data_IF_704807706948
#
_entry.id   IF_704807706948
#
_cell.length_a   1.000
_cell.length_b   1.000
_cell.length_c   1.000
_cell.angle_alpha   90.00
_cell.angle_beta   90.00
_cell.angle_gamma   90.00
#
_symmetry.space_group_name_H-M   'P 1'
#
loop_
_entity.id
_entity.type
_entity.pdbx_description
1 polymer ?
#
# COMPACT_ATOMS: atom_id res chain seq x y z
N UNK A 1 2.15 -56.44 32.05
CA UNK A 1 1.34 -55.23 31.69
C UNK A 1 -0.61 -55.48 32.27
N UNK A 2 -0.47 -55.52 33.30
CA UNK A 2 -2.13 -55.75 33.74
C UNK A 2 -2.61 -55.25 35.04
N UNK A 3 -1.83 -54.52 35.65
CA UNK A 3 -1.57 -54.04 37.17
C UNK A 3 -2.47 -52.58 37.01
N UNK A 4 -2.30 -52.07 35.75
CA UNK A 4 -2.61 -50.33 35.76
C UNK A 4 -4.00 -50.47 35.09
N UNK A 5 -4.62 -51.36 34.46
CA UNK A 5 -5.91 -51.47 33.89
C UNK A 5 -6.93 -51.68 35.40
N UNK A 6 -6.83 -52.34 35.65
CA UNK A 6 -7.56 -52.69 37.62
C UNK A 6 -7.68 -51.55 38.31
N UNK A 7 -6.77 -51.10 38.68
CA UNK A 7 -6.81 -49.62 39.22
C UNK A 7 -7.50 -48.46 39.19
N UNK A 8 -8.08 -48.37 37.68
CA UNK A 8 -9.24 -47.62 36.94
C UNK A 8 -10.58 -47.71 36.80
N UNK A 9 -10.96 -49.01 37.72
CA UNK A 9 -12.26 -49.56 37.86
C UNK A 9 -13.02 -49.93 36.06
N UNK A 10 -12.16 -49.40 35.13
CA UNK A 10 -12.67 -50.40 33.98
C UNK A 10 -12.05 -51.94 34.02
N UNK A 11 -13.01 -52.61 34.69
CA UNK A 11 -13.39 -53.76 34.35
C UNK A 11 -13.84 -53.99 32.64
N UNK A 12 -13.03 -54.81 31.53
CA UNK A 12 -13.08 -55.00 30.32
C UNK A 12 -14.06 -55.02 29.68
N UNK A 13 -14.39 -53.54 29.48
CA UNK A 13 -15.83 -53.05 28.81
C UNK A 13 -15.26 -54.04 27.70
N UNK A 14 -16.44 -55.20 27.34
CA UNK A 14 -16.38 -56.02 25.80
C UNK A 14 -16.64 -54.91 24.80
N UNK A 15 -15.62 -55.02 24.45
CA UNK A 15 -15.86 -54.02 22.95
C UNK A 15 -16.51 -54.85 21.95
N UNK A 16 -17.40 -54.58 21.84
CA UNK A 16 -18.70 -54.85 21.06
C UNK A 16 -17.83 -54.71 19.85
N UNK A 17 -17.54 -56.10 19.02
CA UNK A 17 -16.97 -55.85 17.51
C UNK A 17 -17.84 -54.43 17.02
N UNK A 18 -16.90 -53.53 16.62
CA UNK A 18 -17.82 -52.41 16.06
C UNK A 18 -18.24 -52.44 14.49
N UNK A 19 -19.55 -52.51 13.93
CA UNK A 19 -19.57 -52.97 12.97
C UNK A 19 -18.98 -52.24 11.84
N UNK A 20 -17.92 -52.96 11.41
CA UNK A 20 -16.94 -52.58 10.37
C UNK A 20 -17.64 -51.74 9.15
N UNK A 21 -18.62 -51.82 8.88
CA UNK A 21 -19.56 -51.24 7.95
C UNK A 21 -19.77 -50.06 8.49
N UNK A 22 -20.21 -49.26 9.95
CA UNK A 22 -20.44 -48.39 10.53
C UNK A 22 -19.03 -47.42 10.35
N UNK A 23 -18.22 -48.02 10.50
CA UNK A 23 -16.46 -47.65 10.80
C UNK A 23 -16.15 -47.34 9.17
N UNK A 24 -17.07 -47.56 8.23
CA UNK A 24 -16.40 -47.61 7.07
C UNK A 24 -16.94 -46.74 6.18
N UNK A 25 -18.30 -46.59 6.70
CA UNK A 25 -19.15 -45.41 6.07
C UNK A 25 -19.29 -44.07 7.27
N UNK A 26 -18.42 -43.80 8.31
CA UNK A 26 -18.35 -42.70 8.81
C UNK A 26 -17.09 -42.51 8.52
N UNK A 27 -15.81 -43.04 8.47
CA UNK A 27 -14.55 -42.77 7.83
C UNK A 27 -14.48 -42.65 6.06
N UNK A 28 -15.51 -43.02 5.29
CA UNK A 28 -15.72 -42.39 4.28
C UNK A 28 -16.21 -40.77 4.07
N UNK A 29 -17.30 -40.79 4.49
CA UNK A 29 -17.76 -39.56 4.97
C UNK A 29 -16.80 -38.24 5.71
N UNK A 30 -15.75 -39.03 6.98
CA UNK A 30 -14.83 -37.66 6.69
C UNK A 30 -13.46 -37.77 6.14
N UNK A 31 -13.28 -38.47 5.12
CA UNK A 31 -12.19 -38.91 4.06
C UNK A 31 -12.71 -37.70 2.75
N UNK A 32 -14.33 -38.11 2.51
CA UNK A 32 -14.91 -37.15 1.48
C UNK A 32 -14.90 -35.76 2.19
N UNK A 33 -15.16 -34.88 3.01
CA UNK A 33 -15.07 -33.94 3.99
C UNK A 33 -13.44 -33.38 3.57
N UNK A 34 -12.20 -34.31 4.49
CA UNK A 34 -11.33 -33.79 4.40
C UNK A 34 -10.73 -33.65 3.05
N UNK A 35 -10.94 -34.48 2.05
CA UNK A 35 -10.25 -33.73 0.84
C UNK A 35 -10.99 -32.65 -0.09
N UNK A 36 -12.66 -32.49 0.23
CA UNK A 36 -13.05 -31.09 -0.13
C UNK A 36 -12.39 -30.18 0.31
N UNK A 37 -12.02 -29.95 1.56
CA UNK A 37 -11.03 -28.99 2.35
C UNK A 37 -10.05 -28.83 2.07
N UNK A 38 -9.47 -30.21 1.78
CA UNK A 38 -7.77 -29.97 1.25
C UNK A 38 -7.45 -29.80 0.08
N UNK A 39 -8.77 -29.93 -0.73
CA UNK A 39 -8.46 -29.10 -2.08
C UNK A 39 -9.08 -27.97 -2.48
N UNK A 40 -10.13 -27.23 -1.57
CA UNK A 40 -10.74 -25.76 -1.17
C UNK A 40 -9.47 -24.98 -0.90
N UNK A 41 -9.33 -25.77 0.40
CA UNK A 41 -7.98 -24.75 0.99
C UNK A 41 -6.77 -24.85 0.53
N UNK A 42 -6.29 -25.84 -0.42
CA UNK A 42 -5.31 -25.86 -0.80
C UNK A 42 -5.49 -25.16 -2.12
N UNK A 43 -6.57 -24.70 -3.31
CA UNK A 43 -6.15 -23.80 -4.12
C UNK A 43 -6.92 -22.10 -3.48
N UNK A 44 -7.34 -22.03 -2.54
CA UNK A 44 -7.13 -20.94 -1.62
C UNK A 44 -5.70 -20.46 -1.15
N UNK A 45 -5.01 -21.40 -1.03
CA UNK A 45 -3.28 -21.22 -0.09
C UNK A 45 -2.24 -20.96 -1.69
N UNK A 46 -2.72 -21.38 -2.46
CA UNK A 46 -1.86 -21.51 -3.80
C UNK A 46 -2.26 -20.00 -4.22
N UNK A 47 -3.96 -19.52 -4.49
CA UNK A 47 -4.12 -18.19 -5.12
C UNK A 47 -3.15 -17.08 -3.64
N UNK A 48 -3.30 -17.25 -2.54
CA UNK A 48 -2.93 -16.34 -2.04
C UNK A 48 -1.50 -16.48 -2.04
N UNK A 49 -0.19 -17.40 -2.21
CA UNK A 49 0.74 -17.37 -2.60
C UNK A 49 0.92 -16.44 -3.80
N UNK A 50 0.24 -17.03 -5.39
CA UNK A 50 0.09 -16.06 -6.19
C UNK A 50 -0.05 -14.64 -6.03
N UNK A 51 -1.45 -14.15 -5.18
CA UNK A 51 -1.51 -13.00 -4.62
C UNK A 51 -0.19 -12.21 -4.25
N UNK A 52 0.08 -12.69 -2.94
CA UNK A 52 0.83 -12.16 -2.40
C UNK A 52 2.54 -11.78 -3.05
N UNK A 53 2.97 -11.97 -4.26
CA UNK A 53 3.68 -12.26 -5.25
C UNK A 53 3.43 -10.86 -6.52
N UNK A 54 1.85 -10.67 -6.39
CA UNK A 54 1.54 -9.56 -7.12
C UNK A 54 1.12 -7.89 -5.99
N UNK A 55 0.92 -8.21 -4.88
CA UNK A 55 0.85 -7.32 -3.99
C UNK A 55 2.27 -6.21 -3.75
N UNK A 56 3.32 -6.85 -3.92
CA UNK A 56 4.38 -6.65 -3.92
C UNK A 56 4.95 -5.35 -4.99
N UNK A 57 4.43 -5.87 -5.75
CA UNK A 57 4.12 -5.13 -7.19
C UNK A 57 2.82 -4.04 -7.37
N UNK A 58 1.73 -4.61 -6.11
CA UNK A 58 1.07 -2.73 -6.52
C UNK A 58 1.45 -1.90 -5.25
N UNK A 59 2.01 -2.51 -4.35
CA UNK A 59 2.51 -1.51 -3.54
C UNK A 59 3.39 -0.77 -4.10
N UNK A 60 4.43 -0.86 -4.95
CA UNK A 60 5.56 -0.26 -5.82
C UNK A 60 4.87 0.51 -6.32
N UNK A 61 3.69 -0.17 -6.95
CA UNK A 61 3.06 1.09 -8.41
C UNK A 61 2.08 2.30 -7.18
N UNK A 62 1.36 2.24 -5.98
CA UNK A 62 1.10 2.45 -5.03
C UNK A 62 1.72 4.00 -4.48
N UNK A 63 3.13 3.65 -4.22
CA UNK A 63 3.96 4.56 -3.55
C UNK A 63 4.87 5.48 -4.74
N UNK A 64 4.77 4.84 -6.06
CA UNK A 64 5.16 5.61 -7.48
C UNK A 64 4.61 6.74 -7.55
N UNK A 65 2.61 6.03 -7.65
CA UNK A 65 1.59 7.27 -7.74
C UNK A 65 1.57 8.02 -6.68
N UNK A 66 2.16 8.08 -5.44
CA UNK A 66 1.77 8.88 -3.73
C UNK A 66 3.31 10.19 -4.27
N UNK A 67 4.45 9.34 -4.82
CA UNK A 67 5.36 9.80 -4.90
C UNK A 67 5.04 11.09 -6.37
N UNK A 68 4.80 10.40 -7.41
CA UNK A 68 4.37 11.47 -8.36
C UNK A 68 3.56 12.65 -7.90
N UNK A 69 2.55 12.56 -7.35
CA UNK A 69 1.24 13.30 -6.45
C UNK A 69 2.17 14.23 -6.01
N UNK A 70 3.11 13.78 -4.52
CA UNK A 70 3.63 14.88 -4.18
C UNK A 70 4.75 15.79 -4.81
N UNK A 71 5.29 15.23 -5.96
CA UNK A 71 5.88 15.77 -6.83
C UNK A 71 5.39 17.32 -7.66
N UNK A 72 4.07 16.32 -7.87
CA UNK A 72 3.32 17.38 -8.39
C UNK A 72 2.51 18.86 -7.48
N UNK A 73 2.60 18.15 -6.07
CA UNK A 73 2.05 19.54 -5.38
C UNK A 73 3.17 20.57 -5.30
N UNK A 74 4.14 19.94 -5.03
CA UNK A 74 5.98 20.50 -4.69
C UNK A 74 5.93 21.66 -5.55
N UNK A 75 5.64 21.28 -7.01
CA UNK A 75 5.54 21.79 -8.32
C UNK A 75 5.02 22.51 -7.79
N UNK A 76 3.69 22.49 -7.89
CA UNK A 76 2.22 23.68 -8.16
C UNK A 76 2.52 24.57 -6.94
N UNK A 77 3.02 24.11 -5.50
CA UNK A 77 3.54 25.22 -4.40
C UNK A 77 4.80 26.55 -5.11
N UNK A 78 5.83 25.60 -5.66
CA UNK A 78 6.69 26.21 -6.01
C UNK A 78 6.16 27.47 -7.10
N UNK A 79 5.17 26.99 -8.14
CA UNK A 79 4.75 28.06 -9.22
C UNK A 79 4.18 29.03 -8.70
N UNK A 80 3.12 28.37 -7.61
CA UNK A 80 2.62 29.97 -6.97
C UNK A 80 3.10 31.00 -6.14
N UNK A 81 4.15 29.89 -5.54
CA UNK A 81 5.09 30.92 -4.71
C UNK A 81 5.78 32.35 -5.68
N UNK A 82 6.17 31.57 -6.95
CA UNK A 82 6.97 32.48 -7.63
C UNK A 82 6.07 33.12 -8.49
N UNK A 83 4.59 32.85 -9.15
CA UNK A 83 3.66 33.74 -8.88
C UNK A 83 3.10 34.81 -7.75
N UNK A 84 3.23 34.88 -6.83
CA UNK A 84 3.32 35.67 -5.73
C UNK A 84 4.47 36.39 -5.52
N UNK A 85 5.32 36.65 -5.65
CA UNK A 85 6.67 36.69 -5.17
C UNK A 85 6.63 37.89 -6.62
N UNK A 86 6.19 37.46 -7.63
CA UNK A 86 5.74 38.36 -9.07
C UNK A 86 4.98 39.08 -8.72
N UNK A 87 3.60 39.00 -8.39
CA UNK A 87 3.16 39.95 -8.13
C UNK A 87 3.10 40.92 -6.43
N UNK A 88 3.77 40.41 -5.72
CA UNK A 88 4.68 41.03 -5.17
C UNK A 88 5.45 42.14 -5.16
N UNK A 89 6.65 41.91 -6.17
CA UNK A 89 7.69 42.60 -7.18
C UNK A 89 7.22 43.48 -8.06
N UNK A 90 5.86 43.56 -8.40
CA UNK A 90 4.94 44.39 -9.55
C UNK A 90 4.46 45.72 -8.71
N UNK A 91 4.08 46.03 -7.25
CA UNK A 91 3.46 46.88 -6.87
C UNK A 91 4.41 47.90 -6.81
N UNK A 92 5.36 48.04 -6.48
CA UNK A 92 6.48 49.17 -6.45
C UNK A 92 7.71 49.70 -7.01
N UNK A 93 7.70 50.90 -7.77
CA UNK A 93 9.03 51.28 -8.11
C UNK A 93 8.74 51.20 -10.19
N UNK A 94 7.03 51.58 -10.60
CA UNK A 94 7.92 52.32 -11.78
C UNK A 94 7.16 53.66 -11.56
N UNK A 95 8.13 54.76 -11.22
CA UNK A 95 6.73 55.78 -11.30
C UNK A 95 8.31 57.10 -9.96
N UNK A 96 9.31 56.72 -10.49
CA UNK A 96 10.35 58.32 -10.25
C UNK A 96 10.47 59.11 -11.47
N UNK A 97 10.59 60.05 -11.42
CA UNK A 97 11.33 60.96 -12.22
C UNK A 97 12.40 61.41 -12.02
N UNK A 98 13.28 60.84 -13.29
CA UNK A 98 14.48 61.36 -13.89
C UNK A 98 14.41 62.91 -14.63
N UNK A 99 14.09 63.91 -13.82
CA UNK A 99 14.28 64.84 -14.97
C UNK A 99 16.00 65.45 -14.85
N UNK A 100 16.34 65.38 -16.16
CA UNK A 100 17.59 65.97 -16.36
C UNK A 100 16.80 67.11 -17.24
N UNK A 101 16.63 68.21 -17.09
CA UNK A 101 16.80 69.71 -17.59
C UNK A 101 17.66 70.35 -16.87
N UNK A 102 18.78 70.44 -17.24
CA UNK A 102 19.54 71.67 -17.12
C UNK A 102 20.33 72.22 -18.06
N UNK A 103 19.61 73.13 -18.71
CA UNK A 103 20.25 74.03 -19.87
C UNK A 103 21.35 75.04 -18.77
N UNK A 104 22.77 75.61 -20.24
CA UNK A 104 23.53 76.52 -19.51
C UNK A 104 24.51 76.54 -20.01
N UNK A 105 24.48 77.04 -21.30
CA UNK A 105 25.48 78.69 -21.83
C UNK A 105 26.64 77.93 -22.13
N UNK A 106 27.36 78.59 -23.24
CA UNK A 106 28.32 79.00 -23.89
C UNK A 106 28.68 78.51 -25.56
N UNK A 107 28.83 79.21 -26.69
CA UNK A 107 29.42 80.24 -26.82
C UNK A 107 30.59 79.63 -27.20
N UNK A 108 31.22 79.80 -28.67
CA UNK A 108 32.41 79.50 -29.39
C UNK A 108 32.20 79.20 -30.89
N UNK A 109 31.94 79.99 -31.93
CA UNK A 109 32.64 80.61 -32.51
C UNK A 109 34.27 79.85 -33.16
N UNK A 110 34.02 79.73 -34.07
CA UNK A 110 35.73 79.74 -35.16
C UNK A 110 35.75 78.62 -36.40
N UNK A 111 36.14 79.33 -37.09
CA UNK A 111 36.08 78.79 -38.57
C UNK A 111 36.36 77.65 -39.12
#
# INVERSE_FOLDING_TARGET
MRTKMRLLGFRGAQVKPLNEEAAAELGAELLGEALVFGVGGLCLYLEYLRQAGQSRRREEHLERSLGQLQEGLQRLQEELERLKGRGQGGGHAQGHAQGDAQGGAGLEQGH
#
